data_IF_597196690037
#
_entry.id   IF_597196690037
#
_cell.length_a   1.000
_cell.length_b   1.000
_cell.length_c   1.000
_cell.angle_alpha   90.00
_cell.angle_beta   90.00
_cell.angle_gamma   90.00
#
_symmetry.space_group_name_H-M   'P 1'
#
loop_
_entity.id
_entity.type
_entity.pdbx_description
1 polymer ?
#
# COMPACT_ATOMS: atom_id res chain seq x y z
N UNK A 1 -4.53 -18.90 -19.22
CA UNK A 1 -3.35 -17.88 -19.51
C UNK A 1 -3.42 -16.73 -18.38
N UNK A 2 -2.43 -16.39 -17.98
CA UNK A 2 -2.04 -15.01 -17.18
C UNK A 2 -2.54 -13.93 -17.79
N UNK A 3 -3.60 -13.09 -17.08
CA UNK A 3 -3.65 -11.63 -17.31
C UNK A 3 -2.68 -10.99 -16.84
N UNK A 4 -2.37 -10.17 -18.03
CA UNK A 4 -1.28 -9.21 -17.98
C UNK A 4 -1.84 -8.09 -17.37
N UNK A 5 -1.70 -7.13 -16.06
CA UNK A 5 -1.33 -5.99 -15.54
C UNK A 5 -0.80 -4.75 -15.98
N UNK A 6 -1.55 -3.71 -16.81
CA UNK A 6 -1.04 -2.74 -17.66
C UNK A 6 -1.15 -1.42 -16.33
N UNK A 7 0.27 -1.45 -15.75
CA UNK A 7 0.95 -0.87 -14.43
C UNK A 7 0.63 0.41 -14.86
N UNK A 8 0.17 1.46 -14.25
CA UNK A 8 -0.25 3.23 -14.83
C UNK A 8 1.22 3.40 -14.95
N UNK A 9 2.47 3.21 -13.94
CA UNK A 9 3.75 3.65 -14.09
C UNK A 9 4.38 2.14 -14.75
N UNK A 10 5.06 2.58 -15.79
CA UNK A 10 5.88 1.43 -16.47
C UNK A 10 7.14 0.98 -15.39
N UNK A 11 7.76 -0.06 -15.69
CA UNK A 11 8.80 -0.50 -15.30
C UNK A 11 10.20 0.27 -14.82
N UNK A 12 10.41 0.88 -16.51
CA UNK A 12 11.40 1.49 -16.94
C UNK A 12 11.57 2.79 -16.14
N UNK A 13 10.20 3.55 -15.87
CA UNK A 13 9.85 4.53 -15.06
C UNK A 13 10.18 4.71 -13.40
N UNK A 14 10.12 3.20 -12.95
CA UNK A 14 10.51 3.35 -11.44
C UNK A 14 11.79 4.21 -10.72
N UNK A 15 11.40 4.67 -9.86
CA UNK A 15 12.66 5.69 -9.18
C UNK A 15 12.67 4.52 -8.02
N UNK A 16 14.37 4.77 -7.45
CA UNK A 16 14.66 3.90 -6.25
C UNK A 16 14.49 5.17 -5.16
N UNK A 17 12.99 4.93 -4.69
CA UNK A 17 13.12 5.85 -3.04
C UNK A 17 13.58 5.09 -2.29
N UNK A 18 13.45 3.50 -1.79
CA UNK A 18 13.90 2.90 -0.60
C UNK A 18 14.53 1.63 -1.46
N UNK A 19 15.51 0.79 -1.05
CA UNK A 19 15.84 -0.31 -0.64
C UNK A 19 15.76 -1.42 0.11
N UNK A 20 15.39 -2.66 0.01
CA UNK A 20 15.78 -3.90 0.66
C UNK A 20 14.68 -3.42 1.91
N UNK A 21 13.78 -3.14 1.92
CA UNK A 21 12.49 -2.37 3.06
C UNK A 21 11.20 -4.04 2.43
N UNK A 22 11.56 -4.95 1.47
CA UNK A 22 10.44 -5.72 1.66
C UNK A 22 9.53 -5.71 0.45
N UNK A 23 8.58 -6.70 0.57
CA UNK A 23 7.08 -6.28 -0.21
C UNK A 23 5.86 -5.96 0.69
N UNK A 24 5.68 -5.25 0.08
CA UNK A 24 4.00 -4.83 0.30
C UNK A 24 2.72 -5.56 -0.13
N UNK A 25 1.89 -4.86 0.34
CA UNK A 25 0.14 -5.60 -0.37
C UNK A 25 -0.44 -3.75 -1.21
N UNK A 26 -1.08 -3.91 -2.28
CA UNK A 26 -1.13 -3.24 -2.98
C UNK A 26 -2.63 -3.59 -3.48
N UNK A 27 -3.70 -2.70 -4.02
CA UNK A 27 -4.55 -3.03 -4.99
C UNK A 27 -4.22 -2.65 -6.46
N UNK A 28 -5.06 -3.15 -6.98
CA UNK A 28 -5.09 -2.60 -9.01
C UNK A 28 -5.53 -0.92 -8.90
N UNK A 29 -6.48 -0.85 -7.58
CA UNK A 29 -6.98 0.23 -7.96
C UNK A 29 -5.38 1.41 -7.94
N UNK A 30 -4.61 1.13 -7.22
CA UNK A 30 -3.30 2.23 -7.45
C UNK A 30 -2.50 1.94 -8.15
N UNK A 31 -1.85 0.47 -8.55
CA UNK A 31 -1.15 0.60 -9.73
C UNK A 31 -1.62 0.44 -10.89
N UNK A 32 -3.21 0.54 -11.46
CA UNK A 32 -3.41 -0.36 -12.78
C UNK A 32 -4.40 1.66 -12.97
N UNK A 33 -5.38 1.43 -11.77
CA UNK A 33 -6.07 2.61 -11.71
C UNK A 33 -5.12 4.04 -11.68
N UNK A 34 -4.61 3.99 -10.91
CA UNK A 34 -3.87 5.58 -10.42
C UNK A 34 -4.40 6.23 -9.29
N UNK A 35 -5.43 5.64 -8.72
CA UNK A 35 -6.51 6.55 -7.90
C UNK A 35 -5.46 6.69 -6.89
N UNK A 36 -5.23 7.98 -6.28
CA UNK A 36 -4.26 8.23 -4.92
C UNK A 36 -4.60 7.38 -3.94
N UNK A 37 -3.64 7.03 -3.59
CA UNK A 37 -3.40 6.44 -2.03
C UNK A 37 -3.35 7.37 -0.96
N UNK A 38 -4.89 6.46 -0.08
CA UNK A 38 -5.45 7.72 1.08
C UNK A 38 -5.55 7.14 1.83
N UNK A 39 -5.36 5.62 2.20
CA UNK A 39 -5.38 4.98 3.10
C UNK A 39 -4.34 3.75 3.02
N UNK A 40 -2.89 4.26 4.22
CA UNK A 40 -1.76 3.22 4.55
C UNK A 40 -1.68 2.66 6.02
N UNK A 41 -0.94 1.66 5.99
CA UNK A 41 -1.20 0.78 7.38
C UNK A 41 -0.29 -0.62 7.80
N UNK A 42 0.85 -0.83 8.59
CA UNK A 42 1.64 -1.31 9.12
C UNK A 42 1.26 -2.37 10.02
N UNK A 43 0.91 -4.31 9.59
CA UNK A 43 0.56 -5.33 10.90
C UNK A 43 2.28 -5.68 10.95
N UNK A 44 1.77 -6.11 11.50
CA UNK A 44 3.23 -7.65 12.01
C UNK A 44 3.89 -7.98 10.72
N UNK A 45 5.10 -8.65 10.18
CA UNK A 45 5.13 -8.51 9.44
C UNK A 45 5.21 -10.20 9.48
N UNK A 46 4.75 -10.95 7.95
CA UNK A 46 4.54 -12.12 8.14
C UNK A 46 5.75 -13.63 7.51
N UNK A 47 6.68 -12.68 7.20
CA UNK A 47 7.68 -12.88 7.11
C UNK A 47 9.27 -12.38 6.74
N UNK A 48 10.23 -12.60 6.77
CA UNK A 48 11.04 -11.71 6.71
C UNK A 48 11.29 -10.68 5.34
N UNK A 49 10.49 -11.01 4.62
CA UNK A 49 10.26 -10.48 3.25
C UNK A 49 9.17 -9.47 3.08
N UNK A 50 8.25 -9.41 3.72
CA UNK A 50 7.57 -8.76 4.04
C UNK A 50 7.48 -7.72 5.40
N UNK A 51 7.14 -6.25 4.31
CA UNK A 51 7.75 -4.89 5.24
C UNK A 51 6.37 -4.76 6.00
N UNK A 52 4.92 -5.36 6.38
CA UNK A 52 3.69 -4.86 6.92
C UNK A 52 3.26 -3.86 6.26
N UNK A 53 3.52 -3.43 5.40
CA UNK A 53 2.91 -2.40 4.98
C UNK A 53 1.66 -2.66 3.73
N UNK A 54 0.51 -2.22 3.74
CA UNK A 54 -0.83 -2.09 2.71
C UNK A 54 -0.85 -0.78 2.35
N UNK A 55 -0.66 -0.45 1.17
CA UNK A 55 -1.43 0.63 0.60
C UNK A 55 -2.89 0.50 -0.19
N UNK A 56 -3.76 1.44 0.37
CA UNK A 56 -5.03 1.38 -0.66
C UNK A 56 -5.36 3.29 -0.85
N UNK A 57 -6.43 2.69 -1.75
CA UNK A 57 -7.25 4.61 -1.66
C UNK A 57 -8.31 4.35 -0.85
N UNK A 58 -8.84 3.33 -0.01
CA UNK A 58 -9.56 3.86 0.84
C UNK A 58 -11.23 3.80 0.37
N UNK A 59 -11.14 3.40 -1.00
CA UNK A 59 -12.46 3.49 -1.35
C UNK A 59 -12.78 1.91 -1.86
N UNK A 60 -11.50 0.97 -1.51
CA UNK A 60 -12.31 -0.48 -2.13
C UNK A 60 -13.29 -0.99 -1.13
N UNK A 61 -14.25 -2.12 -1.48
CA UNK A 61 -14.87 -2.61 -1.20
C UNK A 61 -14.66 -4.09 -0.74
N UNK A 62 -15.01 -4.55 0.53
CA UNK A 62 -14.64 -5.77 1.27
C UNK A 62 -14.75 -6.81 -0.36
N UNK A 63 -15.84 -7.36 -1.15
CA UNK A 63 -15.57 -7.70 -1.80
C UNK A 63 -14.35 -7.46 -3.05
N UNK A 64 -14.04 -6.13 -3.00
CA UNK A 64 -12.93 -5.92 -4.02
C UNK A 64 -11.20 -6.65 -2.97
N UNK A 65 -11.11 -6.53 -1.82
CA UNK A 65 -10.54 -6.68 -1.29
C UNK A 65 -10.25 -8.02 -1.03
N UNK A 66 -11.13 -8.50 -0.97
CA UNK A 66 -11.20 -10.51 -1.10
C UNK A 66 -10.65 -10.73 -2.05
N UNK A 67 -10.39 -10.02 -3.50
CA UNK A 67 -10.26 -11.04 -4.22
C UNK A 67 -8.55 -10.44 -4.68
N UNK A 68 -8.03 -11.77 -4.90
CA UNK A 68 -7.02 -11.88 -4.83
C UNK A 68 -6.25 -11.82 -6.12
N UNK A 69 -7.05 -11.68 -7.19
CA UNK A 69 -7.14 -10.85 -8.84
C UNK A 69 -6.59 -9.60 -8.73
N UNK A 70 -7.01 -8.71 -7.38
CA UNK A 70 -7.18 -7.23 -7.78
C UNK A 70 -6.49 -6.54 -6.67
N UNK A 71 -5.76 -7.31 -5.89
CA UNK A 71 -4.60 -7.29 -4.99
C UNK A 71 -3.53 -8.24 -5.38
N UNK A 72 -1.92 -7.28 -4.83
CA UNK A 72 -0.83 -7.49 -5.32
C UNK A 72 0.38 -7.63 -4.72
N UNK A 73 1.26 -8.18 -4.55
CA UNK A 73 2.56 -8.16 -3.34
C UNK A 73 3.46 -7.71 -4.23
N UNK A 74 4.09 -6.30 -3.85
CA UNK A 74 5.06 -5.61 -4.30
C UNK A 74 6.31 -5.34 -4.00
N UNK A 75 7.34 -5.39 -4.11
CA UNK A 75 8.25 -4.61 -3.52
C UNK A 75 7.78 -3.28 -3.67
N UNK A 76 8.49 -2.83 -1.99
CA UNK A 76 7.66 -1.31 -1.08
C UNK A 76 8.33 -0.25 -1.91
N UNK A 77 9.39 -0.82 -2.60
CA UNK A 77 9.90 0.93 -3.58
C UNK A 77 8.94 0.75 -5.28
N UNK A 78 8.22 0.15 -5.15
CA UNK A 78 6.82 -0.20 -6.53
C UNK A 78 6.26 0.87 -6.19
N UNK A 79 5.44 0.07 -5.14
CA UNK A 79 4.29 0.86 -4.38
C UNK A 79 4.84 2.31 -4.17
N UNK A 80 5.92 3.12 -3.45
CA UNK A 80 6.02 3.87 -3.00
C UNK A 80 6.00 5.24 -4.34
N UNK A 81 6.42 4.55 -5.32
CA UNK A 81 6.51 5.20 -6.47
C UNK A 81 4.70 6.41 -6.95
N UNK A 82 3.89 5.10 -6.19
CA UNK A 82 2.52 5.85 -6.67
C UNK A 82 2.04 6.53 -5.71
N UNK A 83 2.69 6.82 -4.42
CA UNK A 83 2.59 7.73 -3.14
C UNK A 83 4.12 8.18 -2.64
N UNK A 84 4.86 9.07 -3.12
CA UNK A 84 6.17 9.34 -2.67
C UNK A 84 5.83 10.19 -1.57
N UNK A 85 4.95 10.76 -0.88
CA UNK A 85 4.51 11.42 0.55
C UNK A 85 4.38 10.78 1.26
N UNK A 86 4.48 9.45 1.04
CA UNK A 86 4.41 8.53 2.66
C UNK A 86 5.81 7.55 2.42
N UNK A 87 6.73 7.99 2.10
CA UNK A 87 8.38 7.75 2.46
C UNK A 87 8.23 8.26 4.03
N UNK A 88 8.08 8.90 4.34
CA UNK A 88 8.44 9.88 5.78
C UNK A 88 7.84 8.76 6.53
N UNK A 89 6.81 7.89 6.73
CA UNK A 89 6.10 7.68 7.08
C UNK A 89 6.57 6.17 7.39
N UNK A 90 7.45 6.06 6.69
CA UNK A 90 7.89 4.22 6.30
C UNK A 90 8.40 3.46 7.56
N UNK A 91 8.91 4.52 8.61
CA UNK A 91 10.13 3.89 9.80
C UNK A 91 8.64 3.85 11.06
N UNK A 92 7.61 4.19 10.61
CA UNK A 92 6.44 3.88 11.81
C UNK A 92 6.58 2.27 12.14
N UNK A 93 6.21 2.38 13.30
CA UNK A 93 5.95 0.51 14.19
C UNK A 93 4.91 -0.04 13.52
N UNK A 94 5.56 -1.86 13.86
CA UNK A 94 4.28 -2.16 13.12
C UNK A 94 2.39 -1.72 14.05
N UNK A 95 1.77 -2.01 13.44
CA UNK A 95 0.34 -1.12 14.30
C UNK A 95 0.16 0.14 14.00
N UNK A 96 0.69 0.96 13.31
CA UNK A 96 0.28 2.17 13.01
C UNK A 96 -0.35 2.75 11.21
N UNK A 97 -1.24 3.39 11.33
CA UNK A 97 -2.68 3.44 10.80
C UNK A 97 -2.41 4.93 10.30
N UNK A 98 -2.19 5.84 8.61
CA UNK A 98 -2.58 6.30 8.35
C UNK A 98 -3.66 6.50 7.62
N UNK A 99 -4.42 7.55 7.71
CA UNK A 99 -5.99 8.07 6.66
C UNK A 99 -5.32 9.35 5.79
N UNK A 100 -5.18 9.99 4.58
CA UNK A 100 -5.58 11.12 4.32
C UNK A 100 -6.87 11.58 4.67
N UNK A 101 -6.97 13.53 5.03
CA UNK A 101 -7.85 14.11 5.19
C UNK A 101 -8.48 14.75 4.17
N UNK A 102 -9.49 15.56 3.93
CA UNK A 102 -10.07 16.09 2.73
C UNK A 102 -8.61 17.29 2.35
N UNK A 103 -7.45 17.52 2.92
CA UNK A 103 -6.41 18.39 2.63
C UNK A 103 -5.35 17.80 2.10
N UNK A 104 -5.65 16.33 1.94
CA UNK A 104 -4.42 15.78 1.40
C UNK A 104 -3.47 15.71 2.62
N UNK A 105 -3.52 15.57 4.12
CA UNK A 105 -2.71 15.79 5.06
C UNK A 105 -2.85 14.30 5.99
N UNK A 106 -1.89 13.57 6.10
CA UNK A 106 -1.66 12.31 6.68
C UNK A 106 -2.42 12.32 8.45
N UNK A 107 -3.15 11.72 8.83
CA UNK A 107 -3.64 11.45 10.24
C UNK A 107 -3.16 10.38 10.33
N UNK A 108 -2.60 10.32 11.52
CA UNK A 108 -2.63 8.97 12.55
C UNK A 108 -3.95 8.36 12.94
N UNK A 109 -4.38 7.32 12.40
CA UNK A 109 -5.49 7.14 13.35
C UNK A 109 -5.12 5.14 13.58
N UNK A 110 -4.00 4.82 14.32
CA UNK A 110 -3.78 3.77 14.80
C UNK A 110 -4.58 3.31 16.07
N UNK A 111 -5.25 4.20 17.04
CA UNK A 111 -5.98 3.98 17.69
C UNK A 111 -7.63 4.01 17.42
N UNK A 112 -7.81 3.95 16.36
CA UNK A 112 -8.98 4.07 15.70
C UNK A 112 -9.90 2.55 15.36
N UNK A 113 -8.48 1.77 15.05
CA UNK A 113 -8.39 0.81 14.44
C UNK A 113 -8.75 -1.06 14.60
N UNK A 114 -9.32 -1.39 14.45
CA UNK A 114 -9.40 -3.07 15.21
C UNK A 114 -8.79 -3.95 14.73
N UNK A 115 -7.47 -3.50 14.75
CA UNK A 115 -6.07 -4.54 14.30
C UNK A 115 -6.09 -6.11 14.16
N UNK A 116 -7.54 -6.84 14.87
CA UNK A 116 -7.77 -7.79 14.74
C UNK A 116 -8.62 -8.18 13.34
N UNK A 117 -8.84 -7.22 12.58
CA UNK A 117 -9.48 -7.38 11.30
C UNK A 117 -8.57 -6.82 9.97
N UNK A 118 -7.34 -6.38 10.51
CA UNK A 118 -6.48 -5.48 9.45
C UNK A 118 -5.22 -6.48 9.36
N UNK A 119 -4.85 -6.92 7.89
CA UNK A 119 -4.18 -7.80 7.60
C UNK A 119 -2.94 -7.71 6.47
#
# INVERSE_FOLDING_TARGET
MATTKNFKIPREKLKTFVRGKGFCIAPDTVLVDGIPVSLIYRVMPSSLYDSGWRFFTGTESDEYLANARYNGVYDLNTVVNYCPEAIHLLDSPPYTAFRRDEYGEWINISYDVDWRYWF
#
